data_IF_187073611801
#
_entry.id   IF_187073611801
#
_cell.length_a   1.000
_cell.length_b   1.000
_cell.length_c   1.000
_cell.angle_alpha   90.00
_cell.angle_beta   90.00
_cell.angle_gamma   90.00
#
_symmetry.space_group_name_H-M   'P 1'
#
loop_
_entity.id
_entity.type
_entity.pdbx_description
1 polymer ?
#
# COMPACT_ATOMS: atom_id res chain seq x y z
N UNK A 1 -21.57 -49.64 -32.94
CA UNK A 1 -21.54 -48.49 -32.10
C UNK A 1 -20.72 -48.98 -31.57
N UNK A 2 -19.17 -48.12 -32.16
CA UNK A 2 -17.91 -48.53 -31.30
C UNK A 2 -17.28 -48.23 -30.10
N UNK A 3 -17.45 -48.86 -28.95
CA UNK A 3 -16.95 -47.99 -27.74
C UNK A 3 -15.87 -47.04 -27.74
N UNK A 4 -14.79 -46.86 -27.81
CA UNK A 4 -14.10 -46.13 -28.75
C UNK A 4 -14.52 -44.80 -29.13
N UNK A 5 -15.04 -45.12 -29.93
CA UNK A 5 -16.05 -43.45 -30.42
C UNK A 5 -16.61 -42.65 -29.70
N UNK A 6 -17.70 -43.51 -28.55
CA UNK A 6 -18.30 -43.00 -27.31
C UNK A 6 -17.64 -42.13 -26.44
N UNK A 7 -16.35 -42.84 -26.24
CA UNK A 7 -15.33 -42.15 -25.40
C UNK A 7 -14.35 -41.46 -25.91
N UNK A 8 -14.55 -41.24 -27.39
CA UNK A 8 -13.86 -39.89 -27.70
C UNK A 8 -14.52 -38.72 -27.86
N UNK A 9 -16.20 -38.35 -28.09
CA UNK A 9 -16.94 -38.00 -27.84
C UNK A 9 -17.01 -36.99 -26.62
N UNK A 10 -17.30 -38.31 -25.69
CA UNK A 10 -17.40 -37.79 -24.06
C UNK A 10 -16.27 -36.53 -24.02
N UNK A 11 -15.07 -37.26 -24.10
CA UNK A 11 -13.61 -36.11 -23.32
C UNK A 11 -13.51 -35.11 -23.99
N UNK A 12 -14.16 -34.74 -25.40
CA UNK A 12 -13.83 -33.45 -26.15
C UNK A 12 -14.88 -32.53 -25.32
N UNK A 13 -16.02 -33.28 -25.24
CA UNK A 13 -17.14 -32.59 -24.40
C UNK A 13 -16.87 -31.91 -23.01
N UNK A 14 -15.87 -32.54 -22.31
CA UNK A 14 -15.74 -32.45 -21.28
C UNK A 14 -14.85 -31.12 -21.29
N UNK A 15 -13.72 -31.30 -22.13
CA UNK A 15 -12.57 -29.99 -22.40
C UNK A 15 -13.15 -28.87 -22.94
N UNK A 16 -14.24 -28.76 -23.79
CA UNK A 16 -15.19 -27.68 -24.25
C UNK A 16 -15.69 -26.90 -23.12
N UNK A 17 -16.65 -27.77 -21.64
CA UNK A 17 -17.23 -27.60 -20.95
C UNK A 17 -16.36 -26.53 -19.85
N UNK A 18 -15.03 -27.09 -19.72
CA UNK A 18 -13.87 -26.63 -18.99
C UNK A 18 -13.53 -25.14 -19.51
N UNK A 19 -12.88 -25.54 -20.90
CA UNK A 19 -12.49 -23.93 -21.37
C UNK A 19 -13.44 -22.93 -21.63
N UNK A 20 -15.14 -22.91 -21.48
CA UNK A 20 -15.49 -22.15 -21.30
C UNK A 20 -16.08 -21.75 -20.28
N UNK A 21 -15.79 -22.19 -18.78
CA UNK A 21 -16.38 -21.81 -17.69
C UNK A 21 -15.25 -21.17 -17.37
N UNK A 22 -13.72 -21.02 -17.91
CA UNK A 22 -12.54 -20.46 -17.26
C UNK A 22 -12.82 -19.15 -18.13
N UNK A 23 -13.47 -19.29 -19.35
CA UNK A 23 -13.55 -17.89 -19.93
C UNK A 23 -14.75 -16.90 -19.47
N UNK A 24 -15.75 -17.25 -19.25
CA UNK A 24 -16.59 -16.67 -18.57
C UNK A 24 -16.47 -15.86 -17.20
N UNK A 25 -15.79 -16.67 -16.79
CA UNK A 25 -15.29 -16.57 -14.70
C UNK A 25 -14.11 -15.20 -15.08
N UNK A 26 -13.12 -15.45 -16.19
CA UNK A 26 -12.42 -14.29 -16.66
C UNK A 26 -12.88 -12.43 -17.45
N UNK A 27 -13.83 -12.94 -17.79
CA UNK A 27 -15.11 -12.41 -18.39
C UNK A 27 -15.34 -11.34 -16.85
N UNK A 28 -16.05 -11.88 -16.49
CA UNK A 28 -16.84 -11.68 -15.09
C UNK A 28 -15.61 -10.91 -14.22
N UNK A 29 -14.58 -11.24 -13.78
CA UNK A 29 -13.51 -10.85 -13.52
C UNK A 29 -13.18 -9.77 -13.80
N UNK A 30 -12.74 -9.41 -15.25
CA UNK A 30 -12.51 -8.06 -15.81
C UNK A 30 -13.85 -7.63 -15.94
N UNK A 31 -15.17 -7.44 -15.70
CA UNK A 31 -16.26 -6.95 -15.88
C UNK A 31 -16.50 -6.28 -14.37
N UNK A 32 -15.71 -6.73 -13.21
CA UNK A 32 -16.13 -6.41 -12.09
C UNK A 32 -15.06 -5.65 -11.69
N UNK A 33 -13.72 -5.57 -12.32
CA UNK A 33 -12.79 -4.87 -12.42
C UNK A 33 -12.54 -3.69 -13.00
N UNK A 34 -13.41 -3.25 -14.17
CA UNK A 34 -13.79 -2.13 -14.51
C UNK A 34 -15.10 -1.43 -14.32
N UNK A 35 -15.79 -2.17 -12.76
CA UNK A 35 -17.02 -1.45 -12.43
C UNK A 35 -16.91 -0.93 -11.07
N UNK A 36 -16.35 -1.40 -10.53
CA UNK A 36 -15.67 -1.00 -9.30
C UNK A 36 -14.51 -0.66 -8.73
N UNK A 37 -14.28 0.62 -8.06
CA UNK A 37 -12.92 0.94 -7.96
C UNK A 37 -12.25 0.08 -6.85
N UNK A 38 -10.94 -0.25 -7.62
CA UNK A 38 -9.88 -1.37 -7.26
C UNK A 38 -8.32 -0.09 -6.35
N UNK A 39 -8.58 -0.84 -5.24
CA UNK A 39 -7.64 0.14 -4.88
C UNK A 39 -6.18 -0.68 -3.98
N UNK A 40 -4.93 -0.68 -4.55
CA UNK A 40 -3.78 -1.02 -3.65
C UNK A 40 -3.36 -0.05 -2.68
N UNK A 41 -3.13 -1.03 -1.70
CA UNK A 41 -3.01 0.10 -0.30
C UNK A 41 -1.42 0.08 -0.55
N UNK A 42 -0.65 -0.33 -1.18
CA UNK A 42 0.74 0.13 -0.81
C UNK A 42 1.70 -0.39 -2.84
N UNK A 43 2.33 0.65 -3.25
CA UNK A 43 2.92 0.60 -4.54
C UNK A 43 4.35 1.50 -4.50
N UNK A 44 5.98 0.37 -4.58
CA UNK A 44 7.31 1.30 -4.83
C UNK A 44 7.54 1.99 -5.53
N UNK A 45 6.72 2.86 -6.15
CA UNK A 45 6.74 3.65 -7.72
C UNK A 45 7.62 4.55 -7.33
N UNK A 46 7.65 5.68 -6.22
CA UNK A 46 8.37 6.57 -6.28
C UNK A 46 9.78 6.05 -5.98
N UNK A 47 9.81 5.03 -5.37
CA UNK A 47 10.96 4.26 -4.94
C UNK A 47 11.79 3.79 -6.36
N UNK A 48 11.06 3.34 -7.05
CA UNK A 48 11.57 2.73 -8.18
C UNK A 48 12.50 4.03 -9.20
N UNK A 49 11.20 5.09 -9.38
CA UNK A 49 11.64 5.99 -10.47
C UNK A 49 12.59 6.99 -9.67
N UNK A 50 12.50 7.02 -8.55
CA UNK A 50 14.21 7.20 -8.08
C UNK A 50 15.46 6.68 -8.05
N UNK A 51 15.90 5.97 -8.53
CA UNK A 51 16.72 5.06 -8.99
C UNK A 51 17.17 4.93 -10.53
N UNK A 52 15.87 5.12 -11.25
CA UNK A 52 15.91 5.51 -12.84
C UNK A 52 14.33 6.05 -13.40
N UNK A 53 14.44 6.68 -13.49
CA UNK A 53 13.36 7.16 -14.43
C UNK A 53 12.40 6.95 -15.70
N UNK A 54 11.48 6.43 -15.70
CA UNK A 54 10.16 6.15 -16.50
C UNK A 54 9.42 6.83 -16.68
N UNK A 55 8.66 6.58 -17.97
CA UNK A 55 7.59 7.66 -18.46
C UNK A 55 6.32 6.39 -17.95
N UNK A 56 5.88 6.97 -17.03
CA UNK A 56 4.26 6.16 -16.48
C UNK A 56 3.10 6.03 -17.33
N UNK A 57 3.03 7.28 -18.06
CA UNK A 57 1.76 7.64 -18.79
C UNK A 57 1.96 6.26 -20.45
N UNK A 58 2.78 5.83 -20.32
CA UNK A 58 2.83 4.82 -21.21
C UNK A 58 3.44 3.05 -20.81
N UNK A 59 3.36 2.26 -21.77
CA UNK A 59 3.91 0.66 -20.99
C UNK A 59 5.46 1.08 -21.35
N UNK A 60 5.80 0.62 -19.43
CA UNK A 60 7.49 0.86 -19.32
C UNK A 60 7.61 -0.76 -19.81
N UNK A 61 9.21 -0.76 -19.91
CA UNK A 61 9.82 -1.80 -20.25
C UNK A 61 10.32 -2.80 -18.87
N UNK A 62 10.37 -1.84 -17.97
CA UNK A 62 10.23 -2.67 -16.30
C UNK A 62 9.69 -2.29 -15.35
N UNK A 63 9.39 -2.56 -14.36
CA UNK A 63 8.56 -2.83 -13.47
C UNK A 63 7.24 -3.00 -13.54
N UNK A 64 6.18 -3.20 -12.70
CA UNK A 64 4.69 -3.81 -12.27
C UNK A 64 3.71 -2.95 -12.93
N UNK A 65 4.13 -1.76 -12.43
CA UNK A 65 3.11 -0.49 -12.56
C UNK A 65 3.59 0.92 -13.98
N UNK A 66 2.58 1.01 -14.65
CA UNK A 66 2.20 1.99 -15.71
C UNK A 66 0.87 2.52 -16.36
N UNK A 67 0.34 3.61 -16.44
CA UNK A 67 -1.07 3.73 -17.27
C UNK A 67 -1.86 2.79 -18.01
N UNK A 68 -0.91 2.21 -18.84
CA UNK A 68 -1.99 0.98 -19.88
C UNK A 68 -2.19 -0.05 -18.91
N UNK A 69 -1.04 -0.62 -18.25
CA UNK A 69 -1.27 -1.65 -17.08
C UNK A 69 -2.07 -1.79 -16.43
N UNK A 70 -2.65 -0.39 -15.70
CA UNK A 70 -3.30 -0.15 -14.79
C UNK A 70 -5.01 -0.21 -14.98
N UNK A 71 -4.62 0.69 -16.40
CA UNK A 71 -6.35 0.39 -16.81
C UNK A 71 -6.70 -0.93 -17.47
N UNK A 72 -6.12 -1.78 -17.85
CA UNK A 72 -6.43 -3.29 -18.57
C UNK A 72 -6.60 -3.90 -17.24
N UNK A 73 -6.15 -3.58 -15.94
CA UNK A 73 -6.54 -4.50 -14.86
C UNK A 73 -7.04 -3.62 -14.28
N UNK A 74 -7.65 -2.66 -14.13
CA UNK A 74 -8.53 -1.76 -13.32
C UNK A 74 -8.26 -1.38 -12.35
N UNK A 75 -6.47 -1.30 -11.97
CA UNK A 75 -6.17 -0.33 -10.91
C UNK A 75 -6.52 1.09 -10.96
N UNK A 76 -7.17 1.31 -10.04
CA UNK A 76 -7.82 3.05 -9.96
C UNK A 76 -7.23 3.47 -8.63
N UNK A 77 -7.06 3.35 -7.81
CA UNK A 77 -6.75 4.35 -6.65
C UNK A 77 -5.43 3.13 -6.19
N UNK A 78 -3.72 3.35 -6.43
CA UNK A 78 -2.54 3.04 -6.01
C UNK A 78 -1.94 3.77 -5.43
N UNK A 79 -2.27 3.64 -3.81
CA UNK A 79 -1.03 4.61 -2.89
C UNK A 79 0.26 4.33 -3.17
N UNK A 80 0.65 5.97 -3.46
CA UNK A 80 2.41 5.73 -4.11
C UNK A 80 2.76 5.79 -2.17
N UNK A 81 3.80 4.88 -2.20
CA UNK A 81 5.00 4.95 -1.22
C UNK A 81 6.00 6.06 -1.32
N UNK A 82 5.23 6.62 0.01
CA UNK A 82 6.94 7.61 0.29
C UNK A 82 7.67 7.04 1.03
N UNK A 83 8.54 6.36 0.50
CA UNK A 83 9.56 4.94 1.40
C UNK A 83 10.77 5.93 1.71
N UNK A 84 10.87 5.81 2.69
CA UNK A 84 12.45 6.33 3.57
C UNK A 84 12.91 5.09 4.30
N UNK A 85 14.17 4.96 3.50
CA UNK A 85 15.14 4.10 4.19
C UNK A 85 15.52 4.27 6.03
N UNK A 86 15.65 3.20 6.27
CA UNK A 86 16.02 3.37 7.64
C UNK A 86 17.77 3.63 7.95
N UNK A 87 18.39 3.63 7.00
CA UNK A 87 19.58 3.91 6.96
C UNK A 87 19.33 5.78 7.54
N UNK A 88 18.41 6.06 7.21
CA UNK A 88 18.57 7.77 7.94
C UNK A 88 17.77 8.03 8.99
N UNK A 89 17.76 6.75 9.76
CA UNK A 89 17.72 7.05 11.36
C UNK A 89 19.27 7.82 11.17
N UNK A 90 20.17 7.35 11.11
CA UNK A 90 21.18 7.57 11.58
C UNK A 90 21.75 8.85 10.62
N UNK A 91 21.80 8.77 9.74
CA UNK A 91 22.47 9.58 8.58
C UNK A 91 21.88 11.43 8.64
N UNK A 92 20.71 11.35 9.35
CA UNK A 92 19.35 12.50 8.96
C UNK A 92 19.06 12.58 7.70
N UNK A 93 18.28 13.23 7.41
CA UNK A 93 17.80 14.15 5.91
C UNK A 93 16.92 13.02 5.55
N UNK A 94 15.76 12.49 6.34
CA UNK A 94 14.68 11.93 6.31
C UNK A 94 13.48 12.50 5.83
N UNK A 95 13.03 13.96 5.95
CA UNK A 95 12.27 15.14 5.48
C UNK A 95 12.68 15.39 4.29
N UNK A 96 13.42 15.77 4.11
CA UNK A 96 13.93 16.19 2.68
C UNK A 96 13.73 14.97 1.96
N UNK A 97 13.96 13.76 2.03
CA UNK A 97 13.71 12.65 1.19
C UNK A 97 12.16 12.14 0.64
N UNK A 98 11.49 12.62 1.80
CA UNK A 98 10.03 12.26 1.94
C UNK A 98 9.66 13.29 0.92
N UNK A 99 9.85 14.67 0.87
CA UNK A 99 9.80 15.67 0.23
C UNK A 99 10.00 15.67 -0.95
N UNK A 100 11.27 15.14 -0.87
CA UNK A 100 11.75 14.81 -2.62
C UNK A 100 11.14 13.63 -3.92
N UNK A 101 10.29 12.61 -2.97
CA UNK A 101 9.18 11.82 -3.24
C UNK A 101 8.02 12.04 -3.41
N UNK A 102 7.49 12.84 -2.39
CA UNK A 102 5.91 13.28 -2.81
C UNK A 102 6.35 14.57 -3.68
N UNK A 103 6.98 15.08 -4.39
CA UNK A 103 7.27 16.29 -5.45
C UNK A 103 7.51 15.02 -6.83
N UNK A 104 7.95 14.15 -6.89
CA UNK A 104 7.91 12.92 -7.60
C UNK A 104 6.75 12.44 -8.19
N UNK A 105 5.55 11.90 -7.08
CA UNK A 105 4.43 11.91 -7.68
C UNK A 105 3.78 13.15 -8.63
N UNK A 106 4.03 14.50 -7.11
CA UNK A 106 3.14 15.26 -7.98
C UNK A 106 3.40 16.14 -9.55
N UNK A 107 4.72 15.95 -9.56
CA UNK A 107 5.40 16.04 -11.21
C UNK A 107 5.03 14.63 -12.15
N UNK A 108 4.61 14.04 -11.62
CA UNK A 108 3.61 12.73 -12.43
C UNK A 108 2.83 13.19 -12.57
N UNK A 109 1.41 13.31 -12.08
CA UNK A 109 0.30 13.87 -11.91
C UNK A 109 0.31 15.31 -13.04
N UNK A 110 0.95 16.04 -12.37
CA UNK A 110 0.72 17.23 -13.60
C UNK A 110 1.95 17.27 -14.70
N UNK A 111 2.11 16.77 -15.05
CA UNK A 111 2.79 16.34 -16.68
C UNK A 111 1.64 15.27 -17.16
N UNK A 112 0.82 14.51 -16.97
CA UNK A 112 -0.21 13.99 -17.23
C UNK A 112 -1.14 13.80 -16.85
N UNK A 113 -1.72 15.18 -16.53
CA UNK A 113 -3.00 15.57 -16.09
C UNK A 113 -4.68 14.86 -16.55
N UNK A 114 -4.55 14.31 -17.73
CA UNK A 114 -5.42 13.20 -18.73
C UNK A 114 -5.39 11.89 -18.10
N UNK A 115 -4.31 11.41 -17.15
CA UNK A 115 -4.27 10.07 -16.42
C UNK A 115 -3.91 9.65 -15.66
N UNK A 116 -3.69 10.80 -14.57
CA UNK A 116 -3.03 10.53 -13.31
C UNK A 116 -3.36 12.10 -12.48
N UNK A 117 -3.83 12.15 -11.16
CA UNK A 117 -4.36 13.23 -10.38
C UNK A 117 -3.95 12.49 -8.76
N UNK A 118 -3.49 13.09 -8.32
CA UNK A 118 -3.48 13.08 -6.45
C UNK A 118 -4.46 13.77 -6.24
N UNK A 119 -4.74 12.48 -4.96
CA UNK A 119 -6.21 12.60 -4.10
C UNK A 119 -5.93 12.63 -2.74
N UNK A 120 -6.23 13.75 -2.24
CA UNK A 120 -6.13 14.06 -0.86
C UNK A 120 -7.32 13.48 0.31
N UNK A 121 -8.28 12.94 -1.01
CA UNK A 121 -9.32 12.59 0.11
C UNK A 121 -10.28 11.33 -0.71
N UNK A 122 -11.35 10.88 0.04
CA UNK A 122 -12.11 9.76 -0.75
C UNK A 122 -12.84 10.34 -2.04
N UNK A 123 -13.48 11.46 -1.38
CA UNK A 123 -14.36 12.45 -2.28
C UNK A 123 -13.43 12.56 -4.18
N UNK A 124 -12.07 13.07 -3.62
CA UNK A 124 -10.93 13.27 -4.81
C UNK A 124 -11.11 11.64 -5.92
N UNK A 125 -10.84 10.92 -5.29
CA UNK A 125 -10.45 9.29 -5.58
C UNK A 125 -12.08 9.33 -6.34
N UNK A 126 -13.12 9.58 -5.77
CA UNK A 126 -14.24 9.16 -6.33
C UNK A 126 -14.44 10.06 -7.90
N UNK A 127 -14.17 11.29 -7.70
CA UNK A 127 -14.21 12.09 -8.60
C UNK A 127 -13.41 10.97 -10.20
N UNK A 128 -12.06 11.57 -9.64
CA UNK A 128 -10.68 10.85 -10.66
C UNK A 128 -11.19 9.72 -11.24
N UNK A 129 -11.99 8.89 -10.73
CA UNK A 129 -11.98 7.57 -10.56
C UNK A 129 -13.02 7.90 -12.45
N UNK A 130 -14.70 8.69 -11.40
CA UNK A 130 -15.47 9.19 -12.48
C UNK A 130 -15.17 9.74 -14.04
N UNK A 131 -14.04 10.77 -13.58
CA UNK A 131 -12.95 11.34 -14.92
C UNK A 131 -12.35 10.27 -15.66
N UNK A 132 -12.23 8.86 -14.88
CA UNK A 132 -11.38 8.11 -16.26
C UNK A 132 -9.93 8.06 -15.86
N UNK A 133 -9.45 8.70 -15.14
CA UNK A 133 -8.04 8.82 -14.31
C UNK A 133 -7.64 7.68 -13.16
N UNK A 134 -6.60 7.83 -13.67
CA UNK A 134 -5.41 7.21 -11.85
C UNK A 134 -5.53 7.97 -11.18
N UNK A 135 -6.09 7.79 -9.55
CA UNK A 135 -5.93 8.08 -8.35
C UNK A 135 -4.91 8.61 -7.88
N UNK A 136 -3.61 8.84 -7.25
CA UNK A 136 -2.46 8.87 -6.11
C UNK A 136 -2.47 9.63 -5.13
N UNK A 137 -3.23 8.71 -3.68
CA UNK A 137 -2.94 8.96 -2.45
C UNK A 137 -1.55 8.65 -2.49
N UNK A 138 -1.21 9.60 -1.21
CA UNK A 138 0.33 9.12 -0.90
C UNK A 138 0.38 8.43 0.31
N UNK A 139 1.08 7.61 0.97
CA UNK A 139 1.07 6.70 1.99
C UNK A 139 2.59 6.68 2.47
N UNK A 140 3.39 7.86 3.85
CA UNK A 140 4.74 8.02 4.17
C UNK A 140 4.92 5.99 4.67
N UNK A 141 5.93 5.38 3.98
CA UNK A 141 6.39 4.21 4.88
C UNK A 141 8.09 4.83 5.25
N UNK A 142 7.61 4.30 6.59
CA UNK A 142 9.09 4.50 7.61
C UNK A 142 8.44 5.94 8.01
N UNK A 143 8.06 5.94 9.69
CA UNK A 143 7.67 7.18 9.90
C UNK A 143 9.00 8.01 10.29
N UNK A 144 9.90 7.60 10.03
CA UNK A 144 11.65 8.59 10.27
C UNK A 144 11.32 9.77 9.69
N UNK A 145 10.21 9.83 8.56
CA UNK A 145 10.84 10.87 7.90
C UNK A 145 9.75 12.72 9.19
N UNK A 146 9.04 12.02 9.93
CA UNK A 146 8.65 13.23 11.13
C UNK A 146 9.73 13.10 12.07
N UNK A 147 10.97 12.89 12.15
CA UNK A 147 12.00 13.35 12.92
C UNK A 147 11.55 13.24 13.83
N UNK A 148 12.20 14.08 15.20
CA UNK A 148 11.76 14.16 16.57
C UNK A 148 11.06 15.79 16.47
N UNK A 149 10.18 15.97 15.51
CA UNK A 149 9.20 16.85 15.31
C UNK A 149 7.89 16.58 15.01
N UNK A 150 7.15 16.75 16.03
CA UNK A 150 5.31 15.92 16.20
C UNK A 150 5.11 17.11 14.78
N UNK A 151 5.21 18.53 15.00
CA UNK A 151 4.42 18.98 13.81
C UNK A 151 4.68 18.78 12.30
N UNK A 152 5.53 18.13 11.82
CA UNK A 152 6.01 17.42 10.64
C UNK A 152 4.95 16.63 10.43
N UNK A 153 4.27 15.90 11.04
CA UNK A 153 3.01 14.97 10.94
C UNK A 153 1.86 16.33 10.15
N UNK A 154 1.45 17.52 10.57
CA UNK A 154 0.59 18.34 9.63
C UNK A 154 1.23 18.68 8.51
N UNK A 155 2.59 18.86 8.75
CA UNK A 155 3.35 19.50 7.37
C UNK A 155 3.17 18.14 6.15
N UNK A 156 3.42 17.01 6.91
CA UNK A 156 3.22 16.26 5.33
C UNK A 156 2.30 15.60 5.29
N UNK A 157 0.74 15.60 5.98
CA UNK A 157 -0.80 15.74 5.48
C UNK A 157 -0.67 16.66 5.33
N UNK A 158 -0.66 18.34 4.96
CA UNK A 158 -0.94 18.84 3.85
C UNK A 158 0.05 18.76 2.77
N UNK A 159 0.69 18.12 2.93
CA UNK A 159 1.73 17.31 1.40
C UNK A 159 1.24 16.55 0.89
N UNK A 160 -0.17 16.10 1.51
CA UNK A 160 -0.92 14.63 0.92
C UNK A 160 -1.20 13.49 1.46
N UNK A 161 0.00 13.47 2.68
CA UNK A 161 0.35 12.24 3.12
C UNK A 161 -1.18 12.05 3.84
N UNK A 162 -1.66 10.15 3.62
CA UNK A 162 -2.93 9.83 4.33
C UNK A 162 -2.91 8.82 4.84
N UNK A 163 -1.95 7.72 4.53
CA UNK A 163 -1.52 7.04 5.83
C UNK A 163 0.28 7.16 6.25
N UNK A 164 0.37 6.53 7.70
CA UNK A 164 2.05 6.31 7.83
C UNK A 164 1.97 5.17 8.26
N UNK A 165 2.79 4.24 8.00
CA UNK A 165 3.84 3.04 8.59
C UNK A 165 4.19 3.30 9.52
N UNK A 166 4.34 3.14 10.68
CA UNK A 166 5.06 3.64 11.36
C UNK A 166 6.54 3.39 11.88
N UNK A 167 6.98 2.33 11.24
CA UNK A 167 8.51 2.48 11.17
C UNK A 167 8.66 1.24 9.80
N UNK A 168 10.19 0.77 9.33
CA UNK A 168 10.25 -0.69 8.47
C UNK A 168 11.17 -1.57 8.81
N UNK A 169 12.79 -1.59 8.41
CA UNK A 169 13.10 -2.48 8.61
C UNK A 169 14.00 -2.26 10.21
N UNK A 170 14.24 -1.40 10.72
CA UNK A 170 14.60 -1.13 11.94
C UNK A 170 13.98 -0.26 12.82
N UNK A 171 14.04 -0.72 14.64
CA UNK A 171 13.06 0.58 15.57
C UNK A 171 14.00 1.46 15.20
N UNK A 172 12.94 2.97 15.65
CA UNK A 172 12.76 3.76 15.55
C UNK A 172 12.49 4.48 16.69
N UNK A 173 12.55 6.63 16.67
CA UNK A 173 12.08 7.04 17.66
C UNK A 173 10.10 7.01 17.92
N UNK A 174 9.82 6.05 17.02
CA UNK A 174 8.37 5.61 17.15
C UNK A 174 8.24 4.62 17.99
N UNK A 175 8.37 3.28 17.07
CA UNK A 175 8.28 2.19 18.05
C UNK A 175 9.87 0.96 17.72
N UNK A 176 9.00 -0.41 17.84
CA UNK A 176 9.79 -1.60 17.72
C UNK A 176 9.37 -2.01 16.38
N UNK A 177 10.30 -2.59 15.07
CA UNK A 177 10.26 -2.92 13.88
C UNK A 177 10.32 -4.47 14.11
N UNK A 178 9.31 -5.13 13.09
CA UNK A 178 9.08 -7.22 13.34
C UNK A 178 10.43 -7.19 12.09
N UNK A 179 11.40 -6.69 11.82
CA UNK A 179 12.75 -7.24 11.08
C UNK A 179 13.86 -6.72 11.90
N UNK A 180 13.91 -5.69 12.99
CA UNK A 180 15.30 -5.72 13.89
C UNK A 180 15.23 -6.74 14.76
N UNK A 181 16.69 -7.91 14.65
CA UNK A 181 16.85 -8.78 15.59
C UNK A 181 17.58 -8.12 16.28
N UNK A 182 17.53 -6.96 16.69
CA UNK A 182 18.09 -6.18 18.02
C UNK A 182 17.11 -6.78 19.21
N UNK A 183 17.35 -6.55 20.53
CA UNK A 183 16.16 -6.42 21.70
C UNK A 183 15.26 -5.44 21.30
N UNK A 184 14.11 -6.07 21.86
CA UNK A 184 13.11 -4.53 21.51
C UNK A 184 13.17 -3.25 22.10
N UNK A 185 14.19 -2.44 21.51
CA UNK A 185 14.23 -0.68 22.09
C UNK A 185 12.78 -0.23 22.89
N UNK A 186 11.83 -0.46 22.72
CA UNK A 186 10.65 -0.09 23.26
C UNK A 186 9.68 -0.74 24.52
N UNK A 187 9.90 -2.13 23.86
CA UNK A 187 8.63 -3.25 23.90
C UNK A 187 7.35 -2.73 23.45
N UNK A 188 7.23 -1.83 22.69
CA UNK A 188 6.07 -1.62 21.13
C UNK A 188 6.37 -0.03 21.71
N UNK A 189 5.46 0.88 21.47
CA UNK A 189 5.64 2.29 20.95
C UNK A 189 5.94 2.91 22.11
N UNK A 190 7.10 3.76 21.53
CA UNK A 190 8.07 4.77 22.58
C UNK A 190 6.79 5.63 22.82
N UNK A 191 7.52 6.37 24.00
CA UNK A 191 6.24 7.16 24.75
C UNK A 191 6.19 8.49 23.49
N UNK A 192 6.83 8.88 22.48
CA UNK A 192 6.95 9.78 21.25
C UNK A 192 5.74 9.28 20.71
N UNK A 193 5.76 8.17 20.36
CA UNK A 193 5.21 6.79 19.24
C UNK A 193 3.47 7.21 19.66
N UNK A 194 3.53 6.76 20.92
CA UNK A 194 1.88 7.25 21.81
C UNK A 194 1.33 8.84 21.34
N UNK A 195 2.31 9.72 21.56
CA UNK A 195 1.89 11.28 20.75
C UNK A 195 1.89 11.31 19.22
N UNK A 196 2.77 10.47 18.60
CA UNK A 196 2.40 10.52 17.20
C UNK A 196 1.05 9.54 16.88
N UNK A 197 0.60 8.55 17.05
CA UNK A 197 -0.45 7.85 16.90
C UNK A 197 -1.96 8.62 17.12
N UNK A 198 -1.97 9.68 18.20
CA UNK A 198 -3.24 10.33 18.54
C UNK A 198 -2.84 11.74 17.91
N UNK A 199 -1.56 12.33 17.33
CA UNK A 199 -1.62 13.34 16.86
C UNK A 199 -2.28 12.90 14.68
N UNK A 200 -1.92 11.76 14.96
CA UNK A 200 -2.24 10.99 13.64
C UNK A 200 -3.67 11.04 13.41
N UNK A 201 -4.48 10.34 14.75
CA UNK A 201 -5.58 10.29 14.62
C UNK A 201 -6.38 11.68 14.63
N UNK A 202 -6.03 12.13 15.36
CA UNK A 202 -6.67 13.75 15.28
C UNK A 202 -6.56 14.91 13.88
N UNK A 203 -5.70 14.66 13.01
CA UNK A 203 -4.79 14.89 11.76
C UNK A 203 -5.75 14.16 10.88
N UNK A 204 -6.51 13.00 11.18
CA UNK A 204 -7.11 11.99 9.88
C UNK A 204 -5.78 11.45 9.03
N UNK A 205 -5.11 11.21 9.52
CA UNK A 205 -3.70 10.45 8.89
C UNK A 205 -4.23 8.83 9.77
N UNK A 206 -4.15 7.70 8.79
CA UNK A 206 -4.18 6.83 9.29
C UNK A 206 -3.00 6.26 9.69
N UNK A 207 -3.35 5.32 10.44
CA UNK A 207 -1.80 4.78 11.41
C UNK A 207 -2.11 3.44 10.15
N UNK A 208 -0.73 2.68 9.64
CA UNK A 208 -0.39 1.50 9.32
C UNK A 208 0.71 1.05 10.06
N UNK A 209 -0.09 -0.47 10.32
CA UNK A 209 0.73 -1.40 10.88
C UNK A 209 1.51 -2.58 10.33
N UNK A 210 1.75 -2.21 9.20
CA UNK A 210 2.49 -2.52 8.47
C UNK A 210 4.12 -2.82 8.82
N UNK A 211 4.92 -3.62 8.66
CA UNK A 211 6.30 -4.03 9.55
C UNK A 211 6.69 -3.69 10.79
N UNK A 212 5.80 -3.68 11.54
CA UNK A 212 5.79 -2.94 13.60
C UNK A 212 5.56 -4.38 13.65
N UNK A 213 6.26 -4.51 14.77
CA UNK A 213 6.53 -5.72 16.13
C UNK A 213 4.65 -6.32 16.20
N UNK A 214 3.96 -7.17 16.95
CA UNK A 214 2.66 -7.69 17.45
C UNK A 214 2.37 -6.73 18.71
N UNK A 215 3.49 -6.62 19.38
CA UNK A 215 3.48 -5.77 20.47
C UNK A 215 2.53 -4.14 20.20
N UNK A 216 3.55 -3.61 19.46
CA UNK A 216 2.56 -2.34 18.36
C UNK A 216 1.69 -2.27 18.25
N UNK A 217 1.17 -3.44 16.95
CA UNK A 217 0.14 -3.52 16.30
C UNK A 217 -1.13 -3.84 17.78
N UNK A 218 -0.55 -4.24 18.83
CA UNK A 218 -1.66 -4.16 19.96
C UNK A 218 -2.23 -2.80 20.40
N UNK A 219 -0.73 -2.30 20.97
CA UNK A 219 -0.45 -1.15 21.54
C UNK A 219 -1.55 -0.02 20.75
N UNK A 220 -1.24 0.10 19.51
CA UNK A 220 -1.99 0.84 18.94
C UNK A 220 -3.12 0.84 18.52
N UNK A 221 -3.96 -0.54 18.36
CA UNK A 221 -5.26 -0.53 18.28
C UNK A 221 -6.14 -0.44 19.30
N UNK A 222 -5.34 -0.68 21.04
CA UNK A 222 -5.74 -0.33 22.50
C UNK A 222 -6.08 1.05 22.43
N UNK A 223 -5.00 1.77 21.61
CA UNK A 223 -5.19 3.72 21.89
C UNK A 223 -5.54 4.43 20.49
N UNK A 224 -5.56 3.81 19.52
CA UNK A 224 -6.47 4.63 18.34
C UNK A 224 -8.11 4.82 18.46
N UNK A 225 -8.38 5.65 18.13
CA UNK A 225 -9.91 6.38 18.45
C UNK A 225 -11.04 5.89 17.01
N UNK A 226 -9.41 5.57 15.89
CA UNK A 226 -9.95 5.63 14.80
C UNK A 226 -9.99 3.66 14.02
N UNK A 227 -10.21 3.63 13.03
CA UNK A 227 -9.44 2.36 12.55
C UNK A 227 -8.33 2.76 11.77
N UNK A 228 -7.46 1.61 12.06
CA UNK A 228 -5.91 1.45 11.33
C UNK A 228 -6.04 0.33 10.35
N UNK A 229 -5.17 0.38 9.48
CA UNK A 229 -4.73 -0.10 8.34
C UNK A 229 -3.58 -1.02 8.57
N UNK A 230 -3.39 -2.06 7.38
CA UNK A 230 -2.19 -2.72 7.36
C UNK A 230 -2.18 -3.30 5.81
N UNK A 231 -1.60 -1.49 5.26
CA UNK A 231 -1.29 -1.53 3.84
C UNK A 231 -0.89 -2.26 2.52
N UNK A 232 0.28 -3.22 3.38
CA UNK A 232 0.74 -3.91 2.48
C UNK A 232 1.49 -5.29 3.65
N UNK A 233 0.35 -5.96 4.43
CA UNK A 233 0.62 -7.07 5.39
C UNK A 233 0.40 -8.27 5.01
N UNK A 234 0.74 -9.52 4.70
CA UNK A 234 0.44 -10.94 4.78
C UNK A 234 -0.64 -11.55 5.88
N UNK A 235 -1.12 -12.41 5.45
CA UNK A 235 -1.18 -13.58 7.00
C UNK A 235 -0.17 -14.51 7.47
N UNK A 236 0.01 -14.46 8.61
CA UNK A 236 1.16 -15.37 9.35
C UNK A 236 0.62 -16.53 8.93
N UNK A 237 -0.66 -16.78 9.19
CA UNK A 237 -1.04 -18.07 8.85
C UNK A 237 -0.43 -19.26 7.78
N UNK A 238 -0.39 -18.26 6.71
CA UNK A 238 0.50 -18.94 5.45
C UNK A 238 2.61 -18.93 5.59
N UNK A 239 2.93 -18.22 6.52
CA UNK A 239 4.29 -17.98 7.11
C UNK A 239 4.51 -17.77 8.34
N UNK A 240 4.46 -19.39 9.18
CA UNK A 240 4.30 -19.40 10.33
C UNK A 240 5.75 -18.74 10.77
N UNK A 241 5.69 -18.20 12.26
CA UNK A 241 6.82 -17.78 12.73
C UNK A 241 7.80 -16.23 12.27
N UNK A 242 6.67 -15.83 10.82
CA UNK A 242 7.35 -14.89 10.20
C UNK A 242 6.74 -13.39 10.86
N UNK A 243 6.96 -13.14 11.33
CA UNK A 243 6.06 -12.09 12.23
C UNK A 243 5.63 -10.48 11.59
N UNK A 244 6.85 -10.33 10.50
CA UNK A 244 6.09 -9.40 9.29
C UNK A 244 4.93 -9.69 8.71
N UNK A 245 4.09 -10.61 9.06
CA UNK A 245 2.72 -11.05 8.45
C UNK A 245 2.03 -10.88 9.95
N UNK A 246 0.87 -10.18 9.88
CA UNK A 246 -0.35 -9.97 10.59
C UNK A 246 -0.70 -11.56 11.27
N UNK A 247 -0.63 -11.71 12.75
CA UNK A 247 -1.43 -12.75 13.45
C UNK A 247 -2.64 -13.13 13.58
N UNK A 248 -3.37 -13.72 12.90
CA UNK A 248 -4.66 -14.24 12.81
C UNK A 248 -5.56 -13.58 14.47
N UNK A 249 -4.80 -13.57 15.50
CA UNK A 249 -5.41 -12.70 16.88
C UNK A 249 -5.80 -11.01 15.95
N UNK A 250 -4.62 -10.50 15.80
CA UNK A 250 -4.29 -9.26 15.41
C UNK A 250 -5.41 -8.70 13.92
N UNK A 251 -5.41 -9.96 12.99
CA UNK A 251 -6.82 -9.45 12.19
C UNK A 251 -8.09 -9.59 12.55
N UNK A 252 -8.56 -10.52 13.22
CA UNK A 252 -9.94 -10.08 14.16
C UNK A 252 -9.89 -8.74 14.65
N UNK A 253 -9.00 -7.87 15.39
CA UNK A 253 -8.75 -6.90 15.58
C UNK A 253 -8.87 -5.84 14.82
N UNK A 254 -8.62 -6.08 13.89
CA UNK A 254 -8.98 -4.80 12.78
C UNK A 254 -10.21 -4.69 11.90
N UNK A 255 -11.19 -4.45 12.85
CA UNK A 255 -12.97 -4.42 12.73
C UNK A 255 -13.24 -2.97 12.40
#
# INVERSE_FOLDING_TARGET
MNLSKLSFVVATSFMIFSCSNDQALKNRANELAQKFIITDGHIDVPWRLNKGYEDLSVRTKTGDFDYPRAKEGGLDVPFMSIYIPSSYIESGGAKEKADSLIDMVNQMADKDPDKFEVAYSLADANRIFKEGKIALPMGMENGVGIEDDIKNLKYFYDRGIRYITLTHSKDNLICDSSYDDSDDTWGGLSPYGRKVVKEMNRLGIMVDVSHVTDEVINQVMDMSDVPVIASHSSCRHFTKGWERNMGDAEIRRLK
#
